data_IF_130918362362
#
_entry.id   IF_130918362362
#
_cell.length_a   1.000
_cell.length_b   1.000
_cell.length_c   1.000
_cell.angle_alpha   90.00
_cell.angle_beta   90.00
_cell.angle_gamma   90.00
#
_symmetry.space_group_name_H-M   'P 1'
#
loop_
_entity.id
_entity.type
_entity.pdbx_description
1 polymer ?
#
# COMPACT_ATOMS: atom_id res chain seq x y z
N UNK A 1 7.23 20.09 9.99
CA UNK A 1 7.98 19.28 10.98
C UNK A 1 9.43 20.04 10.38
N UNK A 2 9.55 20.24 12.02
CA UNK A 2 10.98 20.98 12.69
C UNK A 2 12.08 20.10 11.59
N UNK A 3 13.51 20.76 11.74
CA UNK A 3 14.24 20.12 11.22
C UNK A 3 15.24 19.05 12.11
N UNK A 4 14.81 19.27 13.54
CA UNK A 4 15.16 18.02 14.32
C UNK A 4 14.39 16.64 14.34
N UNK A 5 12.62 17.19 14.04
CA UNK A 5 12.34 15.65 14.04
C UNK A 5 12.52 15.55 12.64
N UNK A 6 12.94 15.74 11.43
CA UNK A 6 13.61 15.36 10.35
C UNK A 6 14.52 14.36 10.36
N UNK A 7 15.74 15.20 11.27
CA UNK A 7 16.79 14.49 11.04
C UNK A 7 16.69 12.96 12.30
N UNK A 8 15.41 12.98 13.24
CA UNK A 8 15.48 11.96 14.04
C UNK A 8 14.75 10.82 13.22
N UNK A 9 13.55 11.18 12.68
CA UNK A 9 13.44 9.96 11.59
C UNK A 9 14.39 9.57 10.76
N UNK A 10 15.09 10.77 9.75
CA UNK A 10 16.76 9.94 9.12
C UNK A 10 17.27 8.99 9.63
N UNK A 11 17.43 9.31 10.66
CA UNK A 11 18.30 8.20 11.86
C UNK A 11 17.15 6.74 11.85
N UNK A 12 16.55 7.09 11.88
CA UNK A 12 14.83 5.61 12.65
C UNK A 12 15.31 4.90 11.12
N UNK A 13 15.89 5.83 9.78
CA UNK A 13 15.51 5.07 8.34
C UNK A 13 17.00 4.57 8.31
N UNK A 14 17.83 5.29 8.49
CA UNK A 14 19.25 4.11 8.43
C UNK A 14 19.46 3.40 9.30
N UNK A 15 18.59 2.76 10.45
CA UNK A 15 19.09 2.47 11.26
C UNK A 15 19.61 2.28 12.18
N UNK A 16 19.90 3.68 12.43
CA UNK A 16 21.12 4.17 13.43
C UNK A 16 20.31 4.49 15.16
N UNK A 17 19.00 4.69 15.16
CA UNK A 17 17.93 4.06 16.15
C UNK A 17 17.25 3.18 15.75
N UNK A 18 17.06 2.61 17.16
CA UNK A 18 15.83 1.91 17.14
C UNK A 18 14.27 2.21 17.26
N UNK A 19 13.22 1.97 17.12
CA UNK A 19 11.61 2.33 17.23
C UNK A 19 11.26 2.56 18.95
N UNK A 20 11.94 2.14 19.52
CA UNK A 20 11.68 2.28 21.18
C UNK A 20 12.38 4.16 21.51
N UNK A 21 13.75 4.05 20.72
CA UNK A 21 14.18 5.27 20.97
C UNK A 21 13.68 6.49 20.32
N UNK A 22 13.24 6.18 18.75
CA UNK A 22 12.25 7.18 18.24
C UNK A 22 11.24 7.74 18.86
N UNK A 23 10.59 6.76 19.31
CA UNK A 23 9.44 7.23 20.19
C UNK A 23 9.42 8.00 21.90
N UNK A 24 11.19 7.49 22.24
CA UNK A 24 11.59 8.45 23.28
C UNK A 24 11.42 9.57 22.76
N UNK A 25 12.07 10.04 21.63
CA UNK A 25 12.79 11.31 21.14
C UNK A 25 11.69 12.03 20.79
N UNK A 26 10.86 11.35 20.08
CA UNK A 26 9.34 11.94 19.73
C UNK A 26 7.83 11.02 20.38
N UNK A 27 7.73 11.02 21.39
CA UNK A 27 6.94 10.52 21.88
C UNK A 27 5.25 10.72 21.18
N UNK A 28 4.83 11.68 20.57
CA UNK A 28 3.51 12.08 19.82
C UNK A 28 3.57 11.18 19.12
N UNK A 29 4.81 10.90 18.25
CA UNK A 29 4.31 9.81 17.09
C UNK A 29 3.93 8.39 17.24
N UNK A 30 4.35 8.17 18.47
CA UNK A 30 3.61 6.73 19.50
C UNK A 30 2.18 6.76 19.82
N UNK A 31 1.57 8.20 19.56
CA UNK A 31 -0.09 8.19 19.53
C UNK A 31 -0.94 7.70 18.57
N UNK A 32 -1.74 7.37 18.18
CA UNK A 32 -2.27 7.33 17.05
C UNK A 32 -3.50 8.14 16.49
N UNK A 33 -3.47 9.26 17.71
CA UNK A 33 -4.55 10.17 17.45
C UNK A 33 -3.73 11.34 17.02
N UNK A 34 -2.71 11.51 17.97
CA UNK A 34 -1.30 12.46 17.07
C UNK A 34 -1.23 12.33 15.70
N UNK A 35 -0.60 10.79 15.10
CA UNK A 35 -0.20 10.45 13.88
C UNK A 35 -1.32 10.78 12.96
N UNK A 36 -2.93 10.32 13.35
CA UNK A 36 -3.86 10.38 12.23
C UNK A 36 -4.21 11.97 12.09
N UNK A 37 -4.24 13.13 13.32
CA UNK A 37 -4.22 14.26 12.96
C UNK A 37 -2.93 14.88 12.00
N UNK A 38 -1.47 14.63 12.10
CA UNK A 38 -0.60 14.91 11.24
C UNK A 38 -1.04 14.82 9.53
N UNK A 39 -1.03 13.56 9.83
CA UNK A 39 -1.70 13.07 8.37
C UNK A 39 -2.59 14.03 7.81
N UNK A 40 -3.89 14.08 8.59
CA UNK A 40 -4.98 15.20 8.02
C UNK A 40 -4.84 16.39 7.82
N UNK A 41 -3.71 16.73 8.26
CA UNK A 41 -3.27 18.23 8.47
C UNK A 41 -2.61 18.56 6.84
N UNK A 42 -1.61 16.76 6.74
CA UNK A 42 -1.02 17.13 5.23
C UNK A 42 -1.90 17.29 4.31
N UNK A 43 -3.07 15.84 4.04
CA UNK A 43 -3.39 15.81 3.21
C UNK A 43 -4.14 17.39 2.96
N UNK A 44 -4.90 18.39 3.89
CA UNK A 44 -5.17 19.35 3.85
C UNK A 44 -4.45 19.96 3.17
N UNK A 45 -3.82 20.51 3.59
CA UNK A 45 -2.40 20.72 2.92
C UNK A 45 -1.59 21.24 1.97
N UNK A 46 -1.98 19.60 0.92
CA UNK A 46 -0.62 18.64 0.16
C UNK A 46 0.81 19.24 0.28
N UNK A 47 0.75 19.03 1.75
CA UNK A 47 1.87 19.25 1.71
C UNK A 47 2.98 17.73 1.93
N UNK A 48 3.66 17.58 0.58
CA UNK A 48 4.39 16.56 -0.05
C UNK A 48 5.53 16.70 0.82
N UNK A 49 6.13 17.80 1.47
CA UNK A 49 7.77 17.46 2.16
C UNK A 49 7.05 16.60 3.23
N UNK A 50 6.17 16.94 4.10
CA UNK A 50 5.66 16.44 5.06
C UNK A 50 5.25 15.01 5.14
N UNK A 51 4.37 14.94 3.67
CA UNK A 51 4.50 13.35 3.69
C UNK A 51 5.60 12.80 3.59
N UNK A 52 6.26 12.84 2.60
CA UNK A 52 7.55 11.96 2.83
C UNK A 52 8.01 11.99 3.99
N UNK A 53 8.26 12.72 5.05
CA UNK A 53 8.67 12.16 6.15
C UNK A 53 7.91 11.16 7.54
N UNK A 54 5.84 11.31 7.32
CA UNK A 54 5.36 10.77 7.64
C UNK A 54 5.60 8.98 7.59
N UNK A 55 5.70 9.21 5.66
CA UNK A 55 5.39 7.66 5.77
C UNK A 55 6.52 6.51 5.95
N UNK A 56 7.64 7.38 6.26
CA UNK A 56 8.70 6.94 7.15
C UNK A 56 8.77 5.62 8.56
N UNK A 57 7.65 6.69 8.95
CA UNK A 57 7.56 6.22 10.52
C UNK A 57 6.94 4.93 10.71
N UNK A 58 7.25 3.93 11.99
CA UNK A 58 6.06 3.24 11.82
C UNK A 58 4.90 2.90 11.65
N UNK A 59 4.20 2.04 11.17
CA UNK A 59 2.93 1.80 10.88
C UNK A 59 2.43 0.60 11.68
N UNK A 60 1.37 0.61 11.68
CA UNK A 60 0.37 -0.62 12.58
C UNK A 60 -0.82 -0.73 11.99
N UNK A 61 -1.39 -2.03 12.12
CA UNK A 61 -2.40 -2.26 11.65
C UNK A 61 -3.81 -1.42 12.90
N UNK A 62 -4.19 -0.41 11.96
CA UNK A 62 -5.49 0.53 12.77
C UNK A 62 -6.14 0.95 11.68
N UNK A 63 -6.98 0.88 11.76
CA UNK A 63 -8.20 1.44 10.75
C UNK A 63 -8.52 2.74 10.25
N UNK A 64 -8.28 3.35 11.27
CA UNK A 64 -8.49 4.83 11.11
C UNK A 64 -6.62 5.51 10.28
N UNK A 65 -5.62 4.66 10.37
CA UNK A 65 -4.73 5.15 9.34
C UNK A 65 -5.17 4.30 8.14
N UNK A 66 -5.58 2.85 7.95
CA UNK A 66 -5.83 2.38 6.93
C UNK A 66 -7.03 3.33 5.64
N UNK A 67 -7.89 4.17 6.44
CA UNK A 67 -8.75 4.50 6.04
C UNK A 67 -7.87 6.38 5.22
N UNK A 68 -6.78 6.72 6.15
CA UNK A 68 -5.92 7.89 5.67
C UNK A 68 -4.75 7.71 4.43
N UNK A 69 -4.50 5.89 4.20
CA UNK A 69 -3.99 5.83 3.62
C UNK A 69 -4.71 5.41 2.33
N UNK A 70 -5.84 5.68 1.81
CA UNK A 70 -7.03 4.86 0.83
C UNK A 70 -6.72 6.27 0.57
N UNK A 71 -7.12 7.38 1.52
CA UNK A 71 -7.55 8.90 0.91
C UNK A 71 -5.90 9.02 0.11
N UNK A 72 -4.95 8.94 0.77
CA UNK A 72 -3.66 9.57 0.30
C UNK A 72 -3.13 8.56 -1.09
N UNK A 73 -3.73 7.22 -1.73
CA UNK A 73 -3.24 6.91 -2.75
C UNK A 73 -4.52 6.89 -3.84
N UNK A 74 -5.12 7.78 -3.35
CA UNK A 74 -6.19 8.18 -4.82
C UNK A 74 -6.08 9.81 -4.82
N UNK A 75 -4.86 10.41 -4.72
CA UNK A 75 -4.74 11.74 -4.52
C UNK A 75 -3.37 11.89 -5.33
N UNK A 76 -3.45 12.87 -6.19
CA UNK A 76 -2.35 13.00 -7.89
C UNK A 76 -1.37 14.23 -7.04
N UNK A 77 -1.67 14.53 -5.75
CA UNK A 77 -0.69 15.51 -5.38
C UNK A 77 0.78 15.14 -4.80
N UNK A 78 1.04 14.36 -4.74
CA UNK A 78 2.34 13.51 -4.24
C UNK A 78 2.72 12.70 -4.90
N UNK A 79 4.05 11.92 -4.87
CA UNK A 79 4.40 10.56 -5.39
C UNK A 79 4.39 9.33 -4.81
N UNK A 80 4.11 9.48 -3.47
CA UNK A 80 4.53 8.30 -2.83
C UNK A 80 3.37 7.34 -2.55
N UNK A 81 3.17 6.96 -3.71
CA UNK A 81 2.11 5.57 -3.80
C UNK A 81 2.81 4.56 -3.81
N UNK A 82 3.78 4.25 -4.41
CA UNK A 82 4.40 2.77 -4.42
C UNK A 82 4.90 2.32 -3.35
N UNK A 83 5.36 3.26 -1.89
CA UNK A 83 5.82 3.21 -0.56
C UNK A 83 4.48 2.87 0.31
N UNK A 84 2.66 3.70 0.07
CA UNK A 84 2.31 3.64 1.07
C UNK A 84 1.37 2.40 -0.08
N UNK A 85 1.33 1.63 -1.16
CA UNK A 85 0.99 0.55 -1.54
C UNK A 85 1.83 -0.89 -1.03
N UNK A 86 2.79 -0.55 -0.78
CA UNK A 86 3.54 -1.70 -0.14
C UNK A 86 3.30 -1.90 1.71
N UNK A 87 2.52 -0.62 2.47
CA UNK A 87 1.88 -0.81 3.52
C UNK A 87 0.51 -1.93 3.45
N UNK A 88 0.05 -1.65 2.21
CA UNK A 88 -1.34 -2.01 2.31
C UNK A 88 -0.57 -4.41 1.97
N UNK A 89 0.20 -4.24 1.14
CA UNK A 89 0.79 -5.39 1.23
C UNK A 89 1.42 -6.12 2.43
N UNK A 90 1.79 -5.52 3.14
CA UNK A 90 2.31 -6.42 4.41
C UNK A 90 1.22 -5.72 5.95
N UNK A 91 0.73 -5.10 6.25
CA UNK A 91 0.20 -4.13 7.11
C UNK A 91 -1.35 -4.90 7.04
N UNK A 92 -2.14 -3.24 5.78
CA UNK A 92 -3.64 -3.90 5.49
C UNK A 92 -4.16 -4.63 4.73
N UNK A 93 -3.57 -6.04 4.90
CA UNK A 93 -3.53 -7.56 4.32
C UNK A 93 -4.47 -8.65 4.58
N UNK A 94 -5.27 -7.41 5.43
CA UNK A 94 -6.39 -8.84 6.00
C UNK A 94 -8.06 -8.39 6.48
N UNK A 95 -8.35 -7.15 5.44
CA UNK A 95 -9.85 -7.08 4.85
C UNK A 95 -10.11 -6.81 3.22
N UNK A 96 -11.21 -8.37 3.53
CA UNK A 96 -11.63 -8.24 2.25
C UNK A 96 -11.71 -7.00 1.09
N UNK A 97 -12.16 -5.82 2.07
CA UNK A 97 -12.53 -4.86 1.48
C UNK A 97 -11.24 -4.10 0.63
N UNK A 98 -10.12 -4.33 1.20
CA UNK A 98 -8.85 -3.65 0.62
C UNK A 98 -8.37 -4.53 -0.87
N UNK A 99 -9.17 -5.27 -1.78
CA UNK A 99 -9.07 -5.99 -2.80
C UNK A 99 -10.10 -5.31 -3.81
N UNK A 100 -11.48 -5.26 -2.99
CA UNK A 100 -11.95 -3.95 -4.08
C UNK A 100 -11.26 -2.47 -4.13
N UNK A 101 -10.91 -1.95 -3.04
CA UNK A 101 -10.06 -1.00 -3.03
C UNK A 101 -8.81 -1.06 -3.63
N UNK A 102 -8.29 -1.86 -3.53
CA UNK A 102 -6.39 -2.24 -4.75
C UNK A 102 -7.02 -2.23 -6.37
N UNK A 103 -7.81 -3.01 -6.52
CA UNK A 103 -8.92 -2.85 -8.25
C UNK A 103 -9.06 -1.78 -8.35
N UNK A 104 -9.43 -0.91 -7.53
CA UNK A 104 -10.26 0.22 -7.37
C UNK A 104 -8.83 1.40 -8.27
N UNK A 105 -8.06 1.65 -7.41
CA UNK A 105 -6.64 2.21 -7.91
C UNK A 105 -6.03 1.75 -9.26
N UNK A 106 -5.87 0.22 -9.30
CA UNK A 106 -5.20 -0.65 -10.32
C UNK A 106 -5.99 0.45 -11.88
N UNK A 107 -7.44 0.39 -11.72
CA UNK A 107 -8.02 1.20 -12.83
C UNK A 107 -7.72 2.76 -12.89
N UNK A 108 -7.26 3.36 -11.80
CA UNK A 108 -7.28 4.89 -11.94
C UNK A 108 -5.85 5.18 -11.52
N UNK A 109 -4.93 5.00 -12.13
CA UNK A 109 -3.44 5.64 -12.24
C UNK A 109 -3.19 7.12 -12.47
N UNK A 110 -2.74 7.98 -11.49
CA UNK A 110 -2.08 9.22 -11.05
C UNK A 110 -1.64 9.47 -12.58
N UNK A 111 -2.01 10.74 -12.97
CA UNK A 111 -1.63 11.13 -14.88
C UNK A 111 -0.48 11.15 -14.52
N UNK A 112 1.04 11.41 -13.16
CA UNK A 112 2.32 11.36 -13.64
C UNK A 112 2.50 9.99 -13.50
N UNK A 113 2.18 9.01 -12.99
CA UNK A 113 2.54 7.91 -13.37
C UNK A 113 2.07 7.17 -14.77
N UNK A 114 0.85 7.28 -14.96
CA UNK A 114 0.41 7.47 -16.38
C UNK A 114 1.31 7.33 -17.76
N UNK A 115 2.32 8.58 -17.45
CA UNK A 115 3.41 9.40 -18.45
C UNK A 115 5.04 8.17 -18.70
N UNK A 116 4.62 7.84 -17.76
CA UNK A 116 6.24 7.38 -17.86
C UNK A 116 5.97 5.13 -17.49
N UNK A 117 6.42 4.96 -18.70
CA UNK A 117 5.86 3.02 -18.82
C UNK A 117 7.06 2.36 -18.18
N UNK A 118 8.35 2.78 -17.16
CA UNK A 118 8.91 2.49 -16.45
C UNK A 118 7.90 2.70 -14.76
N UNK A 119 8.22 3.88 -14.54
CA UNK A 119 7.45 3.92 -13.39
C UNK A 119 5.57 3.49 -13.52
N UNK A 120 4.82 3.68 -13.85
CA UNK A 120 3.39 2.90 -14.50
C UNK A 120 3.64 1.45 -13.84
N UNK A 121 4.56 0.59 -15.23
CA UNK A 121 4.59 -0.44 -14.60
C UNK A 121 5.09 -0.91 -13.42
N UNK A 122 5.83 -0.67 -13.01
CA UNK A 122 6.67 -0.42 -11.43
C UNK A 122 5.12 -0.22 -9.89
N UNK A 123 4.30 0.69 -10.28
CA UNK A 123 3.08 0.78 -9.74
C UNK A 123 2.20 -0.05 -9.67
N UNK A 124 2.29 -0.48 -11.08
CA UNK A 124 0.60 -1.38 -11.48
C UNK A 124 1.76 -3.03 -10.63
N UNK A 125 2.71 -3.37 -10.68
CA UNK A 125 3.21 -4.67 -10.30
C UNK A 125 2.87 -4.35 -8.90
N UNK A 126 3.12 -3.25 -7.94
CA UNK A 126 3.02 -3.50 -6.86
C UNK A 126 1.79 -3.60 -6.07
N UNK A 127 0.76 -3.18 -7.18
CA UNK A 127 -0.62 -3.14 -6.39
C UNK A 127 -1.11 -4.73 -6.66
N UNK A 128 -0.53 -5.75 -8.09
CA UNK A 128 -0.85 -7.06 -8.22
C UNK A 128 -0.31 -7.78 -7.11
N UNK A 129 1.20 -6.93 -6.81
CA UNK A 129 1.38 -7.77 -5.36
C UNK A 129 0.78 -7.75 -4.22
N UNK A 130 0.48 -6.46 -3.73
CA UNK A 130 -0.32 -6.05 -2.59
C UNK A 130 -1.82 -7.00 -2.58
N UNK A 131 -2.55 -7.21 -4.23
CA UNK A 131 -3.58 -8.17 -3.81
C UNK A 131 -3.59 -9.67 -3.61
N UNK A 132 -2.34 -9.97 -4.22
CA UNK A 132 -1.58 -11.44 -4.33
C UNK A 132 -1.62 -11.95 -2.47
N UNK A 133 -0.81 -10.56 -1.84
CA UNK A 133 -0.49 -10.52 -0.13
C UNK A 133 -2.15 -11.23 0.58
N UNK A 134 -3.02 -10.45 -0.45
CA UNK A 134 -4.53 -11.08 0.53
C UNK A 134 -4.78 -12.30 0.93
N UNK A 135 -4.96 -13.16 2.21
CA UNK A 135 -4.80 -14.23 2.26
C UNK A 135 -6.62 -15.01 1.94
N UNK A 136 -7.06 -14.04 1.74
CA UNK A 136 -8.82 -14.00 1.26
C UNK A 136 -8.59 -14.74 0.32
N UNK A 137 -10.01 -15.40 -0.43
CA UNK A 137 -9.66 -16.38 -1.70
C UNK A 137 -10.29 -15.65 -2.67
N UNK A 138 -10.93 -13.82 -2.45
CA UNK A 138 -11.07 -13.21 -3.04
C UNK A 138 -10.26 -12.30 -3.84
N UNK A 139 -8.87 -12.99 -3.35
CA UNK A 139 -7.47 -12.38 -3.88
C UNK A 139 -7.52 -12.71 -5.30
N UNK A 140 -7.64 -14.47 -5.28
CA UNK A 140 -7.68 -15.24 -6.22
C UNK A 140 -8.58 -14.56 -7.65
N UNK A 141 -9.61 -14.86 -7.41
CA UNK A 141 -11.06 -14.02 -7.98
C UNK A 141 -10.54 -12.74 -8.81
N UNK A 142 -10.20 -11.67 -7.96
CA UNK A 142 -9.49 -10.53 -8.59
C UNK A 142 -8.26 -11.20 -9.40
N UNK A 143 -7.40 -10.98 -8.92
CA UNK A 143 -6.19 -11.55 -9.77
C UNK A 143 -6.70 -12.11 -11.69
N UNK A 144 -7.48 -13.16 -11.34
CA UNK A 144 -8.27 -14.10 -12.72
C UNK A 144 -8.90 -12.91 -13.64
N UNK A 145 -9.61 -12.13 -12.86
CA UNK A 145 -10.00 -11.29 -13.40
C UNK A 145 -9.51 -10.19 -13.99
N UNK A 146 -8.17 -9.89 -13.23
CA UNK A 146 -7.07 -8.73 -13.64
C UNK A 146 -6.54 -9.52 -14.93
N UNK A 147 -6.34 -10.61 -15.39
CA UNK A 147 -5.64 -11.60 -16.15
C UNK A 147 -6.89 -11.28 -17.37
N UNK A 148 -7.81 -11.34 -17.12
CA UNK A 148 -8.83 -11.69 -18.31
C UNK A 148 -9.23 -10.33 -19.15
N UNK A 149 -9.11 -9.09 -18.69
CA UNK A 149 -9.03 -8.27 -19.10
C UNK A 149 -8.03 -7.34 -19.31
N UNK A 150 -6.91 -7.40 -19.29
CA UNK A 150 -5.50 -6.64 -19.65
C UNK A 150 -5.11 -7.62 -20.72
N UNK A 151 -4.53 -6.60 -21.81
CA UNK A 151 -4.27 -6.96 -23.23
C UNK A 151 -2.55 -7.11 -23.22
N UNK A 152 -2.01 -6.25 -22.03
CA UNK A 152 -0.75 -6.45 -21.76
C UNK A 152 0.36 -7.51 -21.46
N UNK A 153 1.12 -7.68 -22.38
CA UNK A 153 1.44 -9.24 -22.18
C UNK A 153 2.54 -9.33 -20.70
N UNK A 154 3.36 -8.04 -19.97
CA UNK A 154 4.04 -8.22 -19.46
C UNK A 154 3.00 -8.09 -17.96
N UNK A 155 2.41 -7.32 -17.51
CA UNK A 155 0.99 -7.51 -16.99
C UNK A 155 0.72 -8.82 -16.38
N UNK A 156 -0.12 -9.24 -17.89
CA UNK A 156 -0.50 -10.91 -17.77
C UNK A 156 0.90 -11.70 -16.78
N UNK A 157 1.88 -11.62 -17.29
CA UNK A 157 3.02 -12.55 -16.71
C UNK A 157 3.44 -12.15 -15.12
N UNK A 158 2.86 -10.99 -14.69
CA UNK A 158 3.46 -10.76 -13.51
C UNK A 158 2.15 -11.29 -12.39
N UNK A 159 0.39 -11.36 -13.12
CA UNK A 159 -0.65 -11.43 -12.56
C UNK A 159 -0.70 -13.16 -12.24
N UNK A 160 0.01 -14.02 -13.47
CA UNK A 160 0.17 -15.02 -13.80
C UNK A 160 0.62 -15.88 -12.49
N UNK A 161 2.14 -15.18 -12.26
CA UNK A 161 3.03 -15.35 -11.29
C UNK A 161 2.37 -15.76 -9.65
N UNK A 162 1.35 -14.14 -9.57
CA UNK A 162 1.03 -13.92 -8.30
C UNK A 162 -0.44 -15.24 -8.50
N UNK A 163 -0.83 -15.75 -9.41
CA UNK A 163 -2.01 -16.91 -9.37
C UNK A 163 -1.33 -17.60 -8.97
N UNK A 164 -0.21 -18.14 -9.72
CA UNK A 164 0.50 -19.33 -9.36
C UNK A 164 0.97 -19.77 -7.82
N UNK A 165 1.40 -18.24 -7.09
CA UNK A 165 1.93 -18.63 -5.60
C UNK A 165 0.59 -18.80 -4.98
N UNK A 166 -0.20 -17.94 -5.13
CA UNK A 166 -1.57 -18.24 -4.34
C UNK A 166 -2.43 -19.82 -4.86
N UNK A 167 -2.41 -20.16 -5.62
CA UNK A 167 -2.48 -21.61 -5.54
C UNK A 167 -1.57 -22.44 -4.74
N UNK A 168 -0.08 -22.36 -4.88
CA UNK A 168 0.54 -22.68 -4.04
C UNK A 168 0.57 -22.80 -2.28
N UNK A 169 -0.01 -21.96 -2.19
CA UNK A 169 -0.18 -21.29 -0.71
C UNK A 169 -1.59 -21.94 -0.29
N UNK A 170 -2.60 -21.65 -1.62
CA UNK A 170 -4.02 -22.03 -0.55
C UNK A 170 -3.94 -23.65 -1.06
N UNK A 171 -3.27 -24.09 -2.10
CA UNK A 171 -3.40 -25.69 -2.20
C UNK A 171 -3.07 -26.78 -1.84
N UNK A 172 -3.14 -26.36 -0.49
CA UNK A 172 -3.54 -27.04 0.76
C UNK A 172 -4.79 -27.56 0.72
N UNK A 173 -5.63 -26.43 0.97
CA UNK A 173 -7.23 -26.21 1.26
C UNK A 173 -8.10 -25.93 0.84
N UNK A 174 -8.47 -25.66 -0.60
CA UNK A 174 -9.31 -25.04 -1.11
C UNK A 174 -9.52 -25.61 -2.52
N UNK A 175 -10.57 -26.41 -2.75
CA UNK A 175 -10.93 -27.22 -3.86
C UNK A 175 -12.21 -25.38 -4.44
N UNK A 176 -11.97 -25.45 -5.36
CA UNK A 176 -12.78 -24.51 -6.11
C UNK A 176 -14.16 -25.60 -6.69
N UNK A 177 -15.31 -25.38 -5.72
CA UNK A 177 -16.26 -25.76 -6.07
C UNK A 177 -16.82 -25.00 -5.43
N UNK A 178 -17.50 -23.98 -5.73
CA UNK A 178 -19.00 -23.28 -5.54
C UNK A 178 -18.70 -21.26 -5.46
N UNK A 179 -18.84 -20.93 -6.50
CA UNK A 179 -19.12 -19.66 -7.37
C UNK A 179 -19.35 -19.53 -8.68
N UNK A 180 -19.92 -20.58 -9.24
CA UNK A 180 -20.94 -20.58 -10.37
C UNK A 180 -22.16 -21.04 -9.96
N UNK A 181 -22.92 -19.93 -9.23
CA UNK A 181 -24.23 -20.04 -9.61
C UNK A 181 -25.47 -18.61 -9.34
#
# INVERSE_FOLDING_TARGET
MTTTERKIIAQFVSGEITRDELYSLLPWYSDIDCVSRLYKDVITQKDREKLCYLRMLPVYENEQLEEIWKVLLTEDWHSEHEDLIRVFQCIFNKKQENIDFLLKIFRHIPLYISQDSAIKRSYLQNIIYAIGAQPQPESLCALEYLLSETKDEEIKKMISSQIEKRHSIVGGKYEFEKIAK
#
